data_IF_792114480100
#
_entry.id   IF_792114480100
#
_cell.length_a   1.000
_cell.length_b   1.000
_cell.length_c   1.000
_cell.angle_alpha   90.00
_cell.angle_beta   90.00
_cell.angle_gamma   90.00
#
_symmetry.space_group_name_H-M   'P 1'
#
loop_
_entity.id
_entity.type
_entity.pdbx_description
1 polymer ?
#
# COMPACT_ATOMS: atom_id res chain seq x y z
N UNK A 1 0.49 -9.52 6.41
CA UNK A 1 0.20 -10.27 5.73
C UNK A 1 0.80 -9.80 4.24
N UNK A 2 1.02 -10.82 2.99
CA UNK A 2 1.70 -10.20 1.87
C UNK A 2 0.79 -11.45 0.73
N UNK A 3 0.17 -10.65 -0.33
CA UNK A 3 -0.42 -10.82 -1.00
C UNK A 3 -0.33 -11.13 -2.29
N UNK A 4 -0.29 -12.35 -3.27
CA UNK A 4 -0.02 -11.99 -4.67
C UNK A 4 -1.35 -10.96 -5.41
N UNK A 5 -0.61 -10.50 -6.48
CA UNK A 5 -1.29 -9.55 -7.44
C UNK A 5 -2.82 -9.70 -7.36
N UNK A 6 -3.15 -10.87 -7.68
CA UNK A 6 -4.58 -11.19 -7.90
C UNK A 6 -5.22 -11.22 -6.88
N UNK A 7 -4.53 -12.11 -5.76
CA UNK A 7 -5.16 -12.14 -4.28
C UNK A 7 -5.67 -10.89 -4.16
N UNK A 8 -4.24 -9.91 -3.91
CA UNK A 8 -4.73 -8.68 -3.71
C UNK A 8 -6.12 -7.84 -3.92
N UNK A 9 -5.79 -7.84 -5.05
CA UNK A 9 -7.02 -7.02 -5.99
C UNK A 9 -8.21 -7.64 -5.56
N UNK A 10 -8.37 -8.67 -5.74
CA UNK A 10 -9.67 -9.62 -5.05
C UNK A 10 -10.32 -9.38 -3.59
N UNK A 11 -8.99 -9.51 -2.83
CA UNK A 11 -9.83 -8.80 -1.56
C UNK A 11 -9.98 -7.66 -1.59
N UNK A 12 -9.15 -6.58 -2.27
CA UNK A 12 -9.38 -5.22 -2.05
C UNK A 12 -10.63 -4.61 -2.64
N UNK A 13 -10.75 -5.63 -3.42
CA UNK A 13 -12.36 -4.73 -4.30
C UNK A 13 -13.59 -5.42 -3.48
N UNK A 14 -13.22 -6.54 -2.40
CA UNK A 14 -14.63 -6.89 -2.12
C UNK A 14 -14.66 -6.56 -0.33
N UNK A 15 -13.27 -5.52 0.05
CA UNK A 15 -13.44 -5.35 1.36
C UNK A 15 -14.19 -4.02 1.79
N UNK A 16 -14.96 -4.10 2.72
CA UNK A 16 -15.88 -2.49 2.57
C UNK A 16 -15.08 -1.99 3.46
N UNK A 17 -14.26 -2.15 4.44
CA UNK A 17 -12.96 -1.57 4.93
C UNK A 17 -11.91 -0.98 4.33
N UNK A 18 -11.67 -1.41 3.32
CA UNK A 18 -10.17 -1.07 2.55
C UNK A 18 -10.11 0.46 2.57
N UNK A 19 -8.68 0.46 2.66
CA UNK A 19 -7.68 1.79 3.06
C UNK A 19 -6.73 1.84 2.11
N UNK A 20 -6.22 1.88 0.70
CA UNK A 20 -5.17 1.59 -0.23
C UNK A 20 -4.50 3.10 -0.12
N UNK A 21 -3.47 2.28 0.27
CA UNK A 21 -1.94 3.21 0.40
C UNK A 21 -0.69 3.08 -0.42
N UNK A 22 -0.23 4.21 -0.81
CA UNK A 22 0.92 4.31 -1.74
C UNK A 22 2.11 4.51 -1.02
N UNK A 23 2.95 3.84 -0.66
CA UNK A 23 3.95 3.89 0.71
C UNK A 23 5.32 4.77 -0.48
N UNK A 24 4.79 4.92 -1.45
CA UNK A 24 6.35 5.47 -2.75
C UNK A 24 6.31 6.91 -2.46
N UNK A 25 7.59 7.40 -2.97
CA UNK A 25 7.65 9.05 -3.08
C UNK A 25 6.52 9.34 -4.16
N UNK A 26 6.79 10.94 -3.40
CA UNK A 26 5.78 11.69 -4.38
C UNK A 26 6.02 11.79 -5.90
N UNK A 27 7.21 11.93 -6.17
CA UNK A 27 7.52 11.76 -7.69
C UNK A 27 6.56 10.20 -8.31
N UNK A 28 6.90 9.12 -7.34
CA UNK A 28 6.74 8.27 -7.93
C UNK A 28 5.09 8.03 -8.03
N UNK A 29 4.19 8.69 -7.15
CA UNK A 29 2.96 8.54 -7.45
C UNK A 29 2.56 9.55 -8.50
N UNK A 30 2.89 10.67 -8.82
CA UNK A 30 2.16 11.46 -9.74
C UNK A 30 2.84 10.61 -11.28
N UNK A 31 3.29 10.26 -11.10
CA UNK A 31 3.77 9.17 -12.48
C UNK A 31 2.79 8.10 -12.36
N UNK A 32 2.00 7.74 -11.45
CA UNK A 32 1.09 6.80 -12.18
C UNK A 32 1.34 5.89 -10.30
N UNK A 33 -0.20 5.38 -10.34
CA UNK A 33 -0.53 4.88 -8.91
C UNK A 33 -1.78 4.25 -8.72
N UNK A 34 -2.26 3.20 -8.34
CA UNK A 34 -3.67 2.74 -8.72
C UNK A 34 -4.49 3.50 -8.19
N UNK A 35 -5.76 3.28 -8.93
CA UNK A 35 -6.70 4.24 -8.36
C UNK A 35 -7.44 3.77 -7.22
N UNK A 36 -7.46 5.28 -6.69
CA UNK A 36 -7.63 5.39 -5.29
C UNK A 36 -7.00 5.09 -4.39
N UNK A 37 -5.93 4.97 -4.33
CA UNK A 37 -4.60 5.20 -3.73
C UNK A 37 -4.39 6.36 -3.20
N UNK A 38 -3.85 6.76 -1.86
CA UNK A 38 -3.68 7.86 -0.94
C UNK A 38 -2.25 7.84 -1.03
N UNK A 39 -1.72 8.64 -0.73
CA UNK A 39 0.11 8.89 -0.61
C UNK A 39 0.66 8.92 1.07
N UNK A 40 1.50 7.75 0.83
CA UNK A 40 2.12 8.39 2.77
C UNK A 40 3.20 7.58 2.44
N UNK A 41 4.23 8.37 2.25
CA UNK A 41 5.98 8.04 1.84
C UNK A 41 5.98 7.44 2.96
N UNK A 42 7.18 6.31 2.76
CA UNK A 42 7.64 5.88 4.16
C UNK A 42 9.33 6.18 3.79
N UNK A 43 9.61 6.87 3.38
CA UNK A 43 11.28 7.60 3.25
C UNK A 43 11.21 8.32 4.03
N UNK A 44 10.37 9.07 4.08
CA UNK A 44 9.96 10.27 5.30
C UNK A 44 9.16 9.88 6.53
N UNK A 45 10.46 9.65 7.07
CA UNK A 45 10.08 8.57 8.46
C UNK A 45 8.94 9.32 9.27
N UNK A 46 9.36 10.23 9.50
CA UNK A 46 8.62 11.34 10.70
C UNK A 46 7.53 11.60 10.34
N UNK A 47 7.40 11.93 9.07
CA UNK A 47 5.81 12.47 8.07
C UNK A 47 5.39 10.91 8.31
N UNK A 48 5.90 9.94 8.19
CA UNK A 48 5.27 8.51 7.63
C UNK A 48 4.54 8.21 9.01
N UNK A 49 5.40 8.64 10.36
CA UNK A 49 5.06 7.93 11.80
C UNK A 49 3.88 8.73 12.11
N UNK A 50 3.87 9.76 11.79
CA UNK A 50 3.18 10.79 12.06
C UNK A 50 1.58 10.85 11.46
N UNK A 51 1.60 10.44 10.45
CA UNK A 51 0.88 10.21 9.21
C UNK A 51 -0.27 8.89 9.74
N UNK A 52 0.63 7.50 10.21
CA UNK A 52 0.09 6.52 10.66
C UNK A 52 -0.62 6.69 11.98
N UNK A 53 -0.52 7.52 12.67
CA UNK A 53 -0.69 7.67 14.24
C UNK A 53 -2.03 8.09 14.04
N UNK A 54 -2.62 8.46 12.52
CA UNK A 54 -3.74 9.36 12.93
C UNK A 54 -4.98 8.03 12.28
N UNK A 55 -4.62 7.05 11.85
CA UNK A 55 -5.03 6.15 11.20
C UNK A 55 -6.03 5.31 12.06
N UNK A 56 -7.79 5.04 11.69
CA UNK A 56 -8.10 4.37 12.56
C UNK A 56 -8.29 2.79 12.32
N UNK A 57 -7.96 2.10 13.53
CA UNK A 57 -7.79 0.67 13.55
C UNK A 57 -8.87 -0.06 12.83
N UNK A 58 -10.14 0.58 12.40
CA UNK A 58 -11.56 0.06 11.87
C UNK A 58 -11.29 -0.28 10.47
N UNK A 59 -10.34 0.03 9.52
CA UNK A 59 -9.57 -0.55 8.27
C UNK A 59 -8.54 -0.94 8.31
N UNK A 60 -8.50 -2.18 7.24
CA UNK A 60 -7.44 -2.90 6.34
C UNK A 60 -7.16 -1.77 5.70
N UNK A 61 -5.60 -1.70 5.89
CA UNK A 61 -4.53 -0.65 4.74
C UNK A 61 -4.15 -1.80 4.12
N UNK A 62 -4.64 -1.32 2.50
CA UNK A 62 -3.86 -2.13 1.50
C UNK A 62 -2.30 -1.35 1.04
N UNK A 63 -1.15 -1.80 1.00
CA UNK A 63 -0.68 -1.10 0.81
C UNK A 63 0.69 -1.60 -0.52
N UNK A 64 1.73 -1.05 -0.64
CA UNK A 64 2.17 -1.26 -1.57
C UNK A 64 3.09 -0.17 -2.03
N UNK A 65 4.46 -0.67 -2.34
CA UNK A 65 5.64 0.24 -2.82
C UNK A 65 5.98 -0.43 -4.57
N UNK A 66 6.88 0.22 -4.76
CA UNK A 66 7.44 0.02 -6.49
C UNK A 66 8.11 -1.56 -6.06
N UNK A 67 8.50 -2.48 -5.44
CA UNK A 67 8.88 -3.44 -5.70
C UNK A 67 8.83 -4.73 -4.63
N UNK A 68 8.20 -4.17 -3.24
CA UNK A 68 7.84 -4.90 -2.11
C UNK A 68 9.06 -4.79 -1.14
N UNK A 69 9.87 -3.91 -1.75
CA UNK A 69 10.94 -3.76 -0.43
C UNK A 69 10.72 -2.44 0.54
N UNK A 70 10.00 -1.65 0.19
CA UNK A 70 9.89 -0.47 1.23
C UNK A 70 8.68 -0.46 1.87
N UNK A 71 7.52 -1.52 1.43
CA UNK A 71 6.55 -1.41 1.94
C UNK A 71 6.04 -2.85 2.92
N UNK A 72 7.04 -3.60 2.93
CA UNK A 72 8.03 -4.58 4.21
C UNK A 72 8.07 -3.62 5.44
N UNK A 73 9.03 -2.22 5.14
CA UNK A 73 9.57 -1.68 6.27
C UNK A 73 7.66 -1.37 7.01
N UNK A 74 6.83 -0.33 5.90
CA UNK A 74 5.63 0.38 6.29
C UNK A 74 4.86 -0.49 7.00
N UNK A 75 4.72 -1.82 6.50
CA UNK A 75 4.26 -2.88 7.30
C UNK A 75 4.37 -3.08 8.84
N UNK A 76 5.44 -3.12 8.88
CA UNK A 76 6.21 -3.39 10.06
C UNK A 76 5.93 -2.36 11.14
N UNK A 77 6.18 -1.36 10.70
CA UNK A 77 5.73 0.19 11.33
C UNK A 77 4.31 0.14 11.70
N UNK A 78 3.54 0.22 10.81
CA UNK A 78 1.72 0.06 11.11
C UNK A 78 1.28 -0.76 12.09
N UNK A 79 1.58 -2.42 12.04
CA UNK A 79 1.58 -3.66 12.50
C UNK A 79 1.60 -3.19 14.41
N UNK A 80 3.23 -2.51 14.75
CA UNK A 80 3.39 -2.43 15.73
C UNK A 80 2.02 -1.30 16.35
N UNK A 81 1.40 -0.65 15.35
CA UNK A 81 0.37 0.38 16.08
C UNK A 81 -0.41 -0.27 15.98
N UNK A 82 -0.85 -1.39 16.08
CA UNK A 82 -2.15 -2.45 15.88
C UNK A 82 -3.07 -2.23 14.71
N UNK A 83 -2.24 -1.43 13.38
CA UNK A 83 -3.71 -1.48 12.10
C UNK A 83 -3.44 -3.03 11.34
N UNK A 84 -4.39 -2.84 10.95
CA UNK A 84 -4.40 -4.37 9.92
C UNK A 84 -3.71 -3.80 8.73
N UNK A 85 -2.86 -4.89 8.23
CA UNK A 85 -1.93 -4.20 6.49
C UNK A 85 -1.96 -5.82 6.16
N UNK A 86 -2.36 -5.16 4.84
CA UNK A 86 -2.22 -6.34 3.74
C UNK A 86 -1.16 -5.70 3.14
N UNK A 87 0.48 -6.21 2.68
CA UNK A 87 0.82 -5.97 1.47
C UNK A 87 1.36 -6.45 0.36
N UNK A 88 1.60 -5.29 -0.80
CA UNK A 88 1.24 -6.05 -2.18
C UNK A 88 2.83 -6.78 -3.13
N UNK A 89 2.72 -8.16 -3.13
CA UNK A 89 3.91 -8.92 -3.35
C UNK A 89 4.34 -8.40 -4.51
N UNK A 90 5.31 -7.82 -4.73
CA UNK A 90 6.06 -7.39 -5.69
C UNK A 90 5.54 -5.77 -6.63
N UNK A 91 4.91 -5.22 -5.47
CA UNK A 91 4.88 -3.64 -5.47
C UNK A 91 4.03 -3.59 -7.00
N UNK A 92 4.14 -1.97 -7.17
CA UNK A 92 3.31 -1.89 -8.65
C UNK A 92 4.30 -2.18 -9.28
N UNK A 93 4.98 -2.58 -9.55
CA UNK A 93 5.67 -3.42 -10.49
C UNK A 93 4.67 -4.88 -11.31
N UNK A 94 4.19 -5.36 -10.27
CA UNK A 94 3.94 -6.53 -10.08
C UNK A 94 2.24 -6.02 -10.76
N UNK A 95 1.63 -5.14 -10.11
CA UNK A 95 0.35 -4.90 -10.75
C UNK A 95 0.52 -4.16 -11.98
N UNK A 96 1.76 -3.44 -12.40
CA UNK A 96 1.45 -2.78 -13.98
C UNK A 96 1.26 -3.90 -14.91
N UNK A 97 2.26 -5.15 -14.60
CA UNK A 97 2.54 -6.18 -15.49
C UNK A 97 1.19 -6.77 -15.72
N UNK A 98 0.34 -6.93 -14.65
CA UNK A 98 -1.21 -7.51 -14.77
C UNK A 98 -2.52 -6.79 -15.11
N UNK A 99 -2.57 -5.43 -15.05
CA UNK A 99 -3.36 -4.56 -15.52
C UNK A 99 -2.92 -3.09 -16.62
N UNK A 100 -2.15 -2.93 -16.48
CA UNK A 100 -1.65 -1.81 -17.37
C UNK A 100 -1.18 -2.76 -18.56
N UNK A 101 -0.64 -3.66 -18.60
CA UNK A 101 -0.17 -4.75 -20.33
C UNK A 101 -1.69 -4.56 -20.83
N UNK A 102 -2.91 -4.28 -20.68
CA UNK A 102 -4.07 -4.59 -21.36
C UNK A 102 -4.74 -3.28 -22.43
N UNK A 103 -3.47 -2.52 -21.98
CA UNK A 103 -3.78 -1.18 -22.71
C UNK A 103 -3.04 -1.35 -23.99
#
# INVERSE_FOLDING_TARGET
MVLPVEQYAQTLESDTTAYLLDVRTPEEYNEGHIEGARLLNVMDEEAFLAGIDTLSSEHTYYIYCRSGRRSQKASNLMTERGLKVVDLQGGYNAWKENYNSQE
#
